data_IF_130333970122
#
_entry.id   IF_130333970122
#
_cell.length_a   1.000
_cell.length_b   1.000
_cell.length_c   1.000
_cell.angle_alpha   90.00
_cell.angle_beta   90.00
_cell.angle_gamma   90.00
#
_symmetry.space_group_name_H-M   'P 1'
#
loop_
_entity.id
_entity.type
_entity.pdbx_description
1 polymer ?
#
# COMPACT_ATOMS: atom_id res chain seq x y z
N UNK A 1 5.55 -3.67 8.30
CA UNK A 1 3.80 -3.18 7.55
C UNK A 1 4.15 -2.51 5.65
N UNK A 2 3.83 -3.21 5.26
CA UNK A 2 3.64 -2.66 3.61
C UNK A 2 2.71 -2.02 4.09
N UNK A 3 3.38 -0.06 3.81
CA UNK A 3 2.19 0.56 3.33
C UNK A 3 1.37 0.17 2.06
N UNK A 4 0.20 0.04 1.71
CA UNK A 4 -0.28 -0.24 0.26
C UNK A 4 -1.01 0.94 0.40
N UNK A 5 -1.34 1.02 -1.39
CA UNK A 5 -2.54 2.07 -1.23
C UNK A 5 -3.76 2.30 -0.43
N UNK A 6 -4.42 3.26 0.26
CA UNK A 6 -5.51 3.53 0.85
C UNK A 6 -6.73 2.59 0.34
N UNK A 7 -6.97 2.52 -0.76
CA UNK A 7 -8.14 1.69 -1.12
C UNK A 7 -8.37 0.58 -0.76
N UNK A 8 -6.91 -0.80 -1.23
CA UNK A 8 -6.43 -1.78 -0.67
C UNK A 8 -6.81 -2.33 0.63
N UNK A 9 -6.10 -1.04 1.62
CA UNK A 9 -6.63 -0.71 3.08
C UNK A 9 -8.32 -1.21 3.77
N UNK A 10 -8.76 -0.25 2.56
CA UNK A 10 -10.25 0.12 2.64
C UNK A 10 -10.77 -1.54 2.78
N UNK A 11 -10.44 -1.73 1.56
CA UNK A 11 -11.41 -3.26 1.02
C UNK A 11 -10.87 -4.40 2.10
N UNK A 12 -9.85 -4.37 2.90
CA UNK A 12 -9.57 -5.27 3.91
C UNK A 12 -10.19 -5.33 4.62
N UNK A 13 -10.20 -3.83 5.13
CA UNK A 13 -10.69 -3.48 6.33
C UNK A 13 -12.64 -3.94 6.34
N UNK A 14 -12.88 -3.98 5.21
CA UNK A 14 -14.18 -4.65 5.00
C UNK A 14 -14.54 -6.05 4.98
N UNK A 15 -13.40 -6.65 4.83
CA UNK A 15 -13.24 -8.15 4.97
C UNK A 15 -13.21 -8.46 6.06
N UNK A 16 -12.58 -8.02 6.88
CA UNK A 16 -12.44 -7.78 7.99
C UNK A 16 -13.51 -7.93 8.53
N UNK A 17 -14.51 -6.69 8.53
CA UNK A 17 -15.75 -6.65 9.22
C UNK A 17 -16.69 -7.99 8.73
N UNK A 18 -16.57 -8.16 7.41
CA UNK A 18 -17.80 -9.18 7.08
C UNK A 18 -17.33 -10.77 7.30
N UNK A 19 -15.95 -10.96 7.73
CA UNK A 19 -15.59 -11.95 8.56
C UNK A 19 -16.01 -12.01 9.92
N UNK A 20 -15.82 -11.02 10.51
CA UNK A 20 -16.12 -10.85 11.71
C UNK A 20 -17.89 -11.10 11.94
N UNK A 21 -18.72 -10.57 11.14
CA UNK A 21 -20.16 -11.01 10.78
C UNK A 21 -20.23 -12.79 10.62
N UNK A 22 -19.21 -13.20 10.31
CA UNK A 22 -19.78 -14.41 10.23
C UNK A 22 -20.09 -15.40 8.90
N UNK A 23 -19.85 -14.19 7.92
CA UNK A 23 -20.30 -13.98 6.85
C UNK A 23 -19.70 -15.30 6.01
N UNK A 24 -19.88 -16.01 4.62
CA UNK A 24 -19.43 -17.44 4.16
C UNK A 24 -18.07 -16.06 2.85
N UNK A 25 -17.20 -16.49 2.64
CA UNK A 25 -16.31 -16.46 1.69
C UNK A 25 -17.09 -15.61 0.31
N UNK A 26 -17.41 -16.62 -0.42
CA UNK A 26 -18.68 -16.16 -1.39
C UNK A 26 -19.47 -14.86 -1.25
N UNK A 27 -19.80 -14.51 0.00
CA UNK A 27 -20.71 -13.39 0.10
C UNK A 27 -19.93 -12.84 0.05
N UNK A 28 -19.01 -12.41 0.73
CA UNK A 28 -17.82 -11.27 0.77
C UNK A 28 -17.10 -11.29 -0.25
N UNK A 29 -16.87 -11.81 -1.17
CA UNK A 29 -16.19 -11.88 -2.49
C UNK A 29 -17.30 -10.48 -3.38
N UNK A 30 -18.70 -11.17 -3.40
CA UNK A 30 -19.68 -10.87 -4.35
C UNK A 30 -20.03 -8.94 -3.30
N UNK A 31 -20.08 -9.06 -2.53
CA UNK A 31 -20.41 -7.71 -1.55
C UNK A 31 -19.09 -6.57 -1.86
N UNK A 32 -18.11 -7.42 -2.02
CA UNK A 32 -16.98 -6.31 -2.13
C UNK A 32 -16.89 -5.89 -3.70
N UNK A 33 -17.45 -6.70 -4.57
CA UNK A 33 -17.14 -6.99 -5.87
C UNK A 33 -18.01 -5.75 -6.48
N UNK A 34 -19.35 -5.46 -5.68
CA UNK A 34 -20.54 -4.94 -5.87
C UNK A 34 -20.19 -3.29 -5.39
N UNK A 35 -19.23 -3.76 -4.29
CA UNK A 35 -19.22 -1.81 -3.96
C UNK A 35 -18.15 -0.94 -4.31
N UNK A 36 -17.05 -2.07 -4.87
CA UNK A 36 -15.80 -1.52 -5.02
C UNK A 36 -15.46 -1.59 -6.90
N UNK A 37 -16.20 -2.33 -7.52
CA UNK A 37 -16.63 -3.02 -9.11
C UNK A 37 -15.55 -4.23 -9.18
N UNK A 38 -15.59 -4.78 -10.16
CA UNK A 38 -15.27 -6.03 -10.62
C UNK A 38 -13.44 -6.05 -10.53
N UNK A 39 -12.75 -5.05 -10.91
CA UNK A 39 -11.50 -5.01 -11.01
C UNK A 39 -10.91 -5.11 -9.13
N UNK A 40 -11.47 -4.98 -8.10
CA UNK A 40 -11.06 -4.40 -6.85
C UNK A 40 -9.91 -5.23 -6.05
N UNK A 41 -10.62 -6.62 -6.08
CA UNK A 41 -9.63 -7.58 -5.56
C UNK A 41 -10.02 -8.68 -6.51
N UNK A 42 -8.92 -9.64 -6.36
CA UNK A 42 -8.82 -11.17 -6.86
C UNK A 42 -9.33 -12.10 -5.54
N UNK A 43 -10.17 -13.56 -6.42
CA UNK A 43 -10.07 -14.74 -5.49
C UNK A 43 -9.48 -15.17 -4.44
N UNK A 44 -8.24 -14.95 -4.76
CA UNK A 44 -7.24 -15.68 -4.15
C UNK A 44 -7.07 -14.77 -3.58
N UNK A 45 -7.06 -13.52 -3.27
CA UNK A 45 -6.27 -12.70 -1.96
C UNK A 45 -7.38 -12.79 -0.85
N UNK A 46 -8.54 -12.00 -1.58
CA UNK A 46 -10.09 -12.28 -0.95
C UNK A 46 -10.07 -13.79 -0.05
N UNK A 47 -9.86 -15.11 -0.49
CA UNK A 47 -10.05 -16.13 0.78
C UNK A 47 -8.40 -16.22 1.29
N UNK A 48 -7.29 -15.16 1.15
CA UNK A 48 -6.04 -15.32 1.64
C UNK A 48 -6.44 -14.12 2.95
N UNK A 49 -7.00 -13.04 2.68
CA UNK A 49 -7.54 -12.13 3.99
C UNK A 49 -8.24 -13.07 4.68
N UNK A 50 -9.56 -14.02 4.19
CA UNK A 50 -10.26 -14.40 5.06
C UNK A 50 -9.86 -15.60 5.72
N UNK A 51 -9.07 -16.23 5.47
CA UNK A 51 -8.50 -17.24 6.22
C UNK A 51 -7.02 -16.34 7.31
N UNK A 52 -6.86 -14.92 7.26
CA UNK A 52 -6.06 -14.67 8.30
C UNK A 52 -7.00 -14.34 8.97
N UNK A 53 -7.90 -13.55 8.71
CA UNK A 53 -8.66 -13.10 9.69
C UNK A 53 -9.28 -14.08 10.83
N UNK A 54 -10.11 -14.95 9.89
CA UNK A 54 -10.41 -16.19 10.59
C UNK A 54 -9.19 -16.46 11.77
N UNK A 55 -8.07 -16.66 11.17
CA UNK A 55 -7.11 -17.28 12.53
C UNK A 55 -6.46 -16.35 13.35
N UNK A 56 -7.29 -14.89 13.23
CA UNK A 56 -6.82 -13.83 14.65
C UNK A 56 -5.94 -12.34 13.97
N UNK A 57 -6.08 -12.35 12.97
CA UNK A 57 -5.34 -10.93 12.30
C UNK A 57 -5.82 -10.21 12.64
N UNK A 58 -5.60 -9.06 12.54
CA UNK A 58 -6.35 -8.00 13.03
C UNK A 58 -5.64 -6.90 12.36
N UNK A 59 -4.43 -6.79 11.52
CA UNK A 59 -4.09 -5.90 10.41
C UNK A 59 -4.80 -5.95 9.25
N UNK A 60 -4.84 -4.71 8.92
CA UNK A 60 -5.54 -4.37 6.99
C UNK A 60 -4.22 -4.79 6.40
N UNK A 61 -2.77 -4.00 6.93
CA UNK A 61 -1.50 -4.04 6.33
C UNK A 61 -1.20 -5.13 5.54
N UNK A 62 -0.36 -5.03 4.51
CA UNK A 62 0.53 -6.59 4.15
C UNK A 62 1.87 -6.83 4.99
N UNK A 63 2.01 -8.22 5.19
CA UNK A 63 3.22 -8.20 5.84
C UNK A 63 4.33 -7.85 5.58
N UNK A 64 5.82 -7.33 5.94
CA UNK A 64 6.66 -7.08 5.68
C UNK A 64 7.23 -8.45 4.79
N UNK A 65 7.72 -7.79 3.23
CA UNK A 65 8.48 -8.93 2.43
C UNK A 65 9.43 -9.79 4.05
N UNK A 66 10.30 -10.53 3.98
CA UNK A 66 11.21 -11.06 4.51
C UNK A 66 12.07 -11.01 3.49
N UNK A 67 13.46 -11.30 3.76
CA UNK A 67 14.53 -11.42 2.66
C UNK A 67 14.78 -10.64 1.55
N UNK A 68 15.42 -11.21 0.60
CA UNK A 68 16.03 -10.33 -1.01
C UNK A 68 14.82 -9.25 -1.57
N UNK A 69 13.89 -9.61 -1.14
CA UNK A 69 12.64 -8.41 -2.09
C UNK A 69 12.94 -7.05 -1.03
N UNK A 70 13.04 -7.38 0.26
CA UNK A 70 13.01 -6.70 1.88
C UNK A 70 14.48 -5.37 1.61
N UNK A 71 15.15 -6.05 0.85
CA UNK A 71 16.42 -5.40 0.80
C UNK A 71 16.38 -4.53 -0.14
N UNK A 72 16.13 -4.87 -1.77
CA UNK A 72 15.43 -3.93 -3.09
C UNK A 72 14.78 -2.85 -2.50
N UNK A 73 13.58 -3.16 -1.90
CA UNK A 73 12.93 -1.99 -1.48
C UNK A 73 13.52 -1.25 -0.92
N UNK A 74 14.45 -1.56 0.41
CA UNK A 74 14.99 -0.42 0.94
C UNK A 74 16.03 0.20 0.28
N UNK A 75 16.87 -0.47 -0.61
CA UNK A 75 18.43 0.24 -1.09
C UNK A 75 17.20 1.33 -2.50
N UNK A 76 16.36 0.91 -2.73
CA UNK A 76 15.30 1.73 -3.96
C UNK A 76 14.80 2.83 -3.34
N UNK A 77 14.26 3.00 -2.11
CA UNK A 77 13.82 4.22 -0.89
C UNK A 77 15.31 4.78 -0.83
N UNK A 78 16.54 4.26 -0.47
CA UNK A 78 17.39 4.89 -0.33
C UNK A 78 18.18 6.02 -1.10
N UNK A 79 18.12 5.18 -2.52
CA UNK A 79 18.69 5.87 -3.25
C UNK A 79 17.84 7.12 -3.76
N UNK A 80 16.37 6.80 -4.04
CA UNK A 80 15.08 7.74 -4.29
C UNK A 80 15.18 8.85 -3.69
N UNK A 81 15.85 8.83 -2.03
CA UNK A 81 16.02 9.68 -1.12
C UNK A 81 16.96 10.58 -1.39
N UNK A 82 18.32 10.00 -1.81
CA UNK A 82 19.27 10.36 -2.36
C UNK A 82 19.29 11.67 -3.24
N UNK A 83 18.44 10.76 -4.79
CA UNK A 83 17.96 11.74 -5.46
C UNK A 83 17.11 13.10 -5.43
N UNK A 84 16.70 12.89 -4.55
CA UNK A 84 15.57 13.84 -4.29
C UNK A 84 16.00 15.14 -3.25
N UNK A 85 17.07 14.68 -2.80
CA UNK A 85 18.39 15.65 -1.78
C UNK A 85 18.92 16.03 -2.90
N UNK A 86 19.71 15.68 -4.14
CA UNK A 86 19.87 16.23 -4.92
C UNK A 86 19.52 17.04 -6.03
N UNK A 87 18.31 16.72 -6.34
CA UNK A 87 17.39 17.86 -6.94
C UNK A 87 17.26 18.55 -6.29
N UNK A 88 16.69 18.62 -5.26
CA UNK A 88 16.16 19.38 -4.18
C UNK A 88 17.72 20.50 -4.12
N UNK A 89 18.44 20.40 -3.94
CA UNK A 89 19.87 20.95 -3.93
C UNK A 89 19.71 21.80 -5.21
N UNK A 90 19.79 21.24 -5.79
CA UNK A 90 20.03 22.07 -7.02
C UNK A 90 18.91 22.82 -7.41
N UNK A 91 17.44 22.85 -7.08
CA UNK A 91 16.68 23.61 -7.47
C UNK A 91 16.72 25.39 -6.25
N UNK A 92 17.33 24.74 -5.03
CA UNK A 92 17.43 26.17 -4.43
C UNK A 92 18.92 26.94 -5.04
N UNK A 93 20.16 25.93 -5.36
CA UNK A 93 21.05 26.56 -6.24
C UNK A 93 20.57 27.65 -7.51
N UNK A 94 19.36 27.09 -8.11
CA UNK A 94 19.13 27.56 -9.43
C UNK A 94 18.11 28.78 -8.90
N UNK A 95 17.37 28.62 -8.04
CA UNK A 95 16.47 29.82 -7.78
C UNK A 95 17.86 30.33 -7.30
N UNK A 96 18.59 30.61 -6.43
CA UNK A 96 19.60 31.32 -6.29
C UNK A 96 20.48 32.07 -7.12
N UNK A 97 20.63 31.51 -8.40
CA UNK A 97 21.09 31.89 -9.21
C UNK A 97 20.46 33.25 -10.32
N UNK A 98 19.42 32.00 -10.47
CA UNK A 98 18.41 33.23 -10.83
C UNK A 98 17.91 34.64 -10.13
N UNK A 99 17.81 34.42 -8.84
CA UNK A 99 17.88 35.56 -7.99
C UNK A 99 18.90 36.72 -8.09
N UNK A 100 20.02 36.32 -8.50
CA UNK A 100 21.71 37.00 -8.36
C UNK A 100 21.69 37.58 -9.56
N UNK A 101 20.75 37.31 -10.73
CA UNK A 101 20.44 37.63 -12.31
C UNK A 101 19.72 38.99 -13.00
N UNK A 102 19.15 38.50 -11.46
CA UNK A 102 17.77 39.70 -11.61
C UNK A 102 18.01 41.18 -11.26
N UNK A 103 19.29 40.70 -10.29
CA UNK A 103 19.95 42.15 -9.51
C UNK A 103 20.70 42.70 -10.91
#
# INVERSE_FOLDING_TARGET
MLIQSPNKCKIRDIIRYLVWKGKPPFSIYNEVKTAYGEKAINRTSEYKWYRNYRNGRTSVHGDLMSGRAARWVLKQLTDQRKLNLVEAGQRVFEELQTLWRRY
#
